data_IF_453242119466
#
_entry.id   IF_453242119466
#
_cell.length_a   1.000
_cell.length_b   1.000
_cell.length_c   1.000
_cell.angle_alpha   90.00
_cell.angle_beta   90.00
_cell.angle_gamma   90.00
#
_symmetry.space_group_name_H-M   'P 1'
#
loop_
_entity.id
_entity.type
_entity.pdbx_description
1 polymer ?
#
# COMPACT_ATOMS: atom_id res chain seq x y z
N UNK A 1 -48.59 9.71 -1.25
CA UNK A 1 -46.77 9.62 -1.05
C UNK A 1 -45.73 9.54 -0.35
N UNK A 2 -44.67 8.20 -0.50
CA UNK A 2 -43.81 8.40 0.11
C UNK A 2 -42.43 8.73 -0.12
N UNK A 3 -42.12 9.83 0.15
CA UNK A 3 -41.60 10.65 0.02
C UNK A 3 -40.00 9.66 1.47
N UNK A 4 -39.13 8.69 0.97
CA UNK A 4 -37.64 7.86 1.18
C UNK A 4 -36.59 8.87 2.06
N UNK A 5 -36.56 9.53 2.88
CA UNK A 5 -35.35 10.20 3.34
C UNK A 5 -34.20 9.20 3.27
N UNK A 6 -33.29 9.99 2.36
CA UNK A 6 -31.61 9.35 2.55
C UNK A 6 -31.26 9.21 3.88
N UNK A 7 -31.22 9.02 4.68
CA UNK A 7 -30.07 8.90 6.15
C UNK A 7 -28.72 8.19 5.55
N UNK A 8 -28.16 9.20 5.10
CA UNK A 8 -26.67 9.44 4.78
C UNK A 8 -25.80 9.37 6.20
N UNK A 9 -25.90 8.13 7.15
CA UNK A 9 -24.91 7.96 7.85
C UNK A 9 -23.68 7.86 7.90
N UNK A 10 -23.04 9.40 7.32
CA UNK A 10 -21.79 9.23 7.17
C UNK A 10 -20.92 9.85 8.41
N UNK A 11 -20.77 8.47 9.15
CA UNK A 11 -19.91 7.97 10.35
C UNK A 11 -18.54 8.67 9.72
N UNK A 12 -18.26 9.66 10.31
CA UNK A 12 -16.75 10.23 10.26
C UNK A 12 -16.51 9.40 11.17
N UNK A 13 -16.23 8.39 10.95
CA UNK A 13 -14.51 7.70 12.24
C UNK A 13 -13.67 8.71 12.47
N UNK A 14 -13.36 9.55 12.87
CA UNK A 14 -12.04 10.43 13.43
C UNK A 14 -11.13 9.04 13.87
N UNK A 15 -10.50 8.80 13.14
CA UNK A 15 -9.41 7.90 13.26
C UNK A 15 -8.45 8.95 14.17
N UNK A 16 -8.16 8.27 15.80
CA UNK A 16 -7.23 8.23 16.73
C UNK A 16 -5.96 8.35 15.63
N UNK A 17 -5.18 9.61 16.36
CA UNK A 17 -3.78 9.25 15.41
C UNK A 17 -2.68 8.50 15.72
N UNK A 18 -3.32 6.85 15.75
CA UNK A 18 -2.19 5.80 15.84
C UNK A 18 -1.21 5.99 15.31
N UNK A 19 0.18 5.78 16.34
CA UNK A 19 1.19 6.13 15.55
C UNK A 19 1.78 4.20 14.87
N UNK A 20 2.09 4.46 14.12
CA UNK A 20 2.80 2.80 13.96
C UNK A 20 4.28 2.13 15.22
N UNK A 21 3.37 1.48 15.62
CA UNK A 21 4.50 0.66 16.71
C UNK A 21 5.26 -0.60 16.25
N UNK A 22 3.50 -1.34 15.56
CA UNK A 22 4.33 -2.57 15.54
C UNK A 22 4.91 -3.32 14.50
N UNK A 23 5.93 -4.09 14.75
CA UNK A 23 7.22 -4.56 14.06
C UNK A 23 6.86 -4.93 12.78
N UNK A 24 5.60 -6.13 12.69
CA UNK A 24 4.76 -6.58 11.54
C UNK A 24 3.39 -5.87 11.75
N UNK A 25 2.46 -5.62 10.27
CA UNK A 25 1.33 -5.23 10.37
C UNK A 25 0.50 -6.55 9.02
N UNK A 26 -0.53 -6.43 8.73
CA UNK A 26 -1.13 -6.72 7.71
C UNK A 26 -1.99 -5.28 7.41
N UNK A 27 -1.82 -4.85 6.27
CA UNK A 27 -2.67 -3.84 5.24
C UNK A 27 -3.36 -4.33 4.42
N UNK A 28 -4.84 -3.70 5.06
CA UNK A 28 -6.09 -3.82 4.19
C UNK A 28 -5.66 -3.41 2.64
N UNK A 29 -5.83 -3.52 1.59
CA UNK A 29 -6.24 -2.99 0.50
C UNK A 29 -7.22 -3.40 -0.60
N UNK A 30 -8.38 -2.65 -0.92
CA UNK A 30 -9.07 -3.30 -2.32
C UNK A 30 -8.78 -2.64 -3.38
N UNK A 31 -8.37 -3.42 -4.55
CA UNK A 31 -8.25 -2.91 -5.88
C UNK A 31 -9.50 -2.38 -6.16
N UNK A 32 -9.60 -1.67 -7.47
CA UNK A 32 -10.70 -0.95 -8.33
C UNK A 32 -11.81 -2.15 -8.75
N UNK A 33 -11.61 -2.97 -8.96
CA UNK A 33 -12.53 -4.05 -9.44
C UNK A 33 -12.84 -5.17 -8.38
N UNK A 34 -12.64 -4.86 -7.37
CA UNK A 34 -13.49 -5.50 -6.04
C UNK A 34 -12.40 -6.65 -5.54
N UNK A 35 -11.08 -7.07 -6.35
CA UNK A 35 -9.90 -7.73 -5.27
C UNK A 35 -9.88 -7.14 -3.80
N UNK A 36 -9.96 -8.16 -2.69
CA UNK A 36 -9.61 -7.43 -1.18
C UNK A 36 -8.08 -8.27 -1.06
N UNK A 37 -7.11 -7.60 -0.72
CA UNK A 37 -5.93 -8.04 -0.01
C UNK A 37 -5.65 -7.60 1.09
N UNK A 38 -4.96 -8.88 1.56
CA UNK A 38 -4.54 -8.86 3.46
C UNK A 38 -2.83 -9.12 3.08
N UNK A 39 -2.34 -7.79 3.10
CA UNK A 39 -0.81 -7.35 2.71
C UNK A 39 0.03 -7.24 3.49
N UNK A 40 0.84 -8.88 4.14
CA UNK A 40 1.95 -8.54 5.18
C UNK A 40 2.63 -7.34 5.29
N UNK A 41 2.72 -6.52 6.39
CA UNK A 41 4.09 -5.56 6.03
C UNK A 41 5.03 -5.65 6.94
N UNK A 42 6.69 -5.96 6.92
CA UNK A 42 7.51 -6.00 7.58
C UNK A 42 7.90 -4.47 8.01
N UNK A 43 8.25 -3.84 9.22
CA UNK A 43 8.11 -2.42 9.72
C UNK A 43 9.63 -2.51 10.27
N UNK A 44 10.75 -2.43 9.33
CA UNK A 44 11.91 -2.28 9.93
C UNK A 44 12.48 -0.68 9.93
N UNK A 45 11.07 0.17 10.14
CA UNK A 45 11.23 1.47 10.77
C UNK A 45 12.20 1.50 11.40
N UNK A 46 13.29 2.91 11.88
CA UNK A 46 14.18 3.08 12.99
C UNK A 46 13.04 4.25 14.08
N UNK A 47 12.27 4.65 13.11
CA UNK A 47 11.42 6.01 13.60
C UNK A 47 9.92 5.70 13.48
N UNK A 48 8.99 6.73 14.36
CA UNK A 48 7.55 6.61 14.67
C UNK A 48 6.80 7.74 13.61
N UNK A 49 6.09 6.71 12.86
CA UNK A 49 5.49 7.37 11.79
C UNK A 49 3.81 7.16 12.27
N UNK A 50 3.17 8.30 11.89
CA UNK A 50 1.82 7.75 12.04
C UNK A 50 1.53 6.53 11.11
N UNK A 51 0.53 6.04 11.49
CA UNK A 51 -0.35 5.21 10.74
C UNK A 51 -1.48 5.59 9.45
N UNK A 52 -1.75 7.34 9.75
CA UNK A 52 -2.49 6.82 8.42
C UNK A 52 -1.63 7.92 7.20
N UNK A 53 -0.43 8.08 8.01
CA UNK A 53 0.52 8.56 6.90
C UNK A 53 1.84 7.35 6.24
N UNK A 54 1.55 6.14 7.57
CA UNK A 54 2.15 4.68 6.62
C UNK A 54 1.15 4.50 5.21
N UNK A 55 -0.12 4.05 6.09
CA UNK A 55 -1.04 3.63 5.23
C UNK A 55 -1.43 4.81 3.90
N UNK A 56 -1.13 5.95 4.13
CA UNK A 56 -1.16 6.66 2.52
C UNK A 56 -0.12 6.65 2.14
N UNK A 57 0.97 6.06 2.47
CA UNK A 57 2.29 5.79 1.36
C UNK A 57 2.14 4.13 1.04
N UNK A 58 1.73 3.71 1.64
CA UNK A 58 1.71 2.15 1.72
C UNK A 58 0.64 2.29 -0.19
N UNK A 59 -0.94 2.87 0.08
CA UNK A 59 -2.05 3.35 -1.01
C UNK A 59 -1.47 3.97 -2.01
N UNK A 60 -0.54 5.13 -2.06
CA UNK A 60 0.15 5.02 -3.43
C UNK A 60 0.95 4.25 -4.03
N UNK A 61 1.97 3.52 -3.06
CA UNK A 61 3.01 2.81 -3.97
C UNK A 61 2.10 1.38 -4.44
N UNK A 62 0.66 1.28 -4.02
CA UNK A 62 0.02 0.27 -4.63
C UNK A 62 -0.54 0.51 -6.43
N UNK A 63 -0.56 1.49 -6.26
CA UNK A 63 -1.50 2.18 -7.10
C UNK A 63 -0.35 2.86 -8.28
N UNK A 64 1.08 3.32 -8.03
CA UNK A 64 1.91 3.43 -8.87
C UNK A 64 2.81 1.74 -9.15
N UNK A 65 2.53 1.10 -8.33
CA UNK A 65 2.97 -0.53 -9.10
C UNK A 65 2.30 -0.95 -9.86
N UNK A 66 0.65 -1.04 -9.73
CA UNK A 66 -0.17 -1.29 -10.78
C UNK A 66 -0.22 -0.84 -12.16
N UNK A 67 0.20 0.80 -12.46
CA UNK A 67 0.52 1.87 -13.16
C UNK A 67 1.43 1.18 -13.83
N UNK A 68 2.82 0.84 -13.37
CA UNK A 68 3.49 0.64 -13.94
C UNK A 68 3.99 -0.96 -14.30
N UNK A 69 3.63 -1.41 -13.73
CA UNK A 69 3.37 -3.11 -14.21
C UNK A 69 2.64 -3.22 -15.62
N UNK A 70 2.15 -2.35 -16.08
CA UNK A 70 0.66 -2.26 -17.58
C UNK A 70 -0.32 -3.79 -17.21
N UNK A 71 -0.17 -4.21 -16.35
CA UNK A 71 -1.05 -5.40 -15.77
C UNK A 71 -1.85 -5.06 -14.62
N UNK A 72 -3.28 -4.53 -14.70
CA UNK A 72 -4.09 -4.66 -13.84
C UNK A 72 -4.65 -5.52 -13.14
N UNK A 73 -5.08 -6.51 -13.94
CA UNK A 73 -5.57 -7.82 -13.53
C UNK A 73 -5.12 -9.27 -13.55
N UNK A 74 -3.71 -8.98 -13.46
CA UNK A 74 -2.57 -10.41 -12.78
C UNK A 74 -1.86 -9.76 -11.97
N UNK A 75 -1.85 -8.51 -11.47
CA UNK A 75 -1.24 -7.81 -10.75
C UNK A 75 -1.54 -7.89 -9.35
N UNK A 76 -0.64 -9.06 -8.45
CA UNK A 76 -1.13 -9.67 -6.93
C UNK A 76 -0.06 -9.39 -5.62
N UNK A 77 -0.40 -8.26 -5.27
CA UNK A 77 0.34 -7.76 -3.69
C UNK A 77 0.91 -9.04 -2.92
N UNK A 78 2.08 -9.45 -2.69
CA UNK A 78 2.61 -10.34 -1.76
C UNK A 78 3.07 -10.04 0.02
N UNK A 79 3.63 -9.23 -0.28
CA UNK A 79 4.55 -8.31 0.90
C UNK A 79 5.30 -6.97 0.48
N UNK A 80 4.92 -6.66 1.56
CA UNK A 80 5.79 -5.36 1.63
C UNK A 80 6.58 -5.09 2.61
N UNK A 81 7.51 -4.66 2.29
CA UNK A 81 8.77 -4.23 3.50
C UNK A 81 9.21 -3.08 3.75
N UNK A 82 9.26 -2.36 4.45
CA UNK A 82 9.93 -1.03 5.02
C UNK A 82 11.13 -0.84 5.90
N UNK A 83 11.99 0.07 5.44
CA UNK A 83 13.42 -0.16 5.85
C UNK A 83 13.37 1.22 5.66
N UNK A 84 14.58 1.58 7.14
CA UNK A 84 15.09 3.34 7.16
C UNK A 84 16.50 2.93 6.11
N UNK A 85 16.23 4.10 5.36
CA UNK A 85 17.74 4.48 4.64
C UNK A 85 18.30 5.86 5.04
N UNK A 86 19.40 6.76 5.10
CA UNK A 86 19.49 7.80 5.33
C UNK A 86 19.24 9.12 4.70
N UNK A 87 18.40 9.45 3.82
CA UNK A 87 18.25 10.39 3.50
C UNK A 87 16.29 10.20 3.02
N UNK A 88 15.68 8.94 2.67
CA UNK A 88 14.30 8.57 2.27
C UNK A 88 14.07 7.28 3.16
N UNK A 89 13.03 6.97 3.64
CA UNK A 89 12.76 5.51 3.71
C UNK A 89 12.34 4.97 2.58
N UNK A 90 13.16 3.50 2.66
CA UNK A 90 12.27 2.70 1.71
C UNK A 90 11.23 1.58 1.54
N UNK A 91 10.62 1.52 0.71
CA UNK A 91 9.66 0.57 0.64
C UNK A 91 9.81 -0.30 -0.23
N UNK A 92 10.25 -1.69 -0.30
CA UNK A 92 10.05 -2.54 -1.02
C UNK A 92 8.75 -3.71 -1.30
N UNK A 93 8.40 -3.62 -2.07
CA UNK A 93 6.62 -4.37 -2.49
C UNK A 93 7.37 -5.53 -3.63
N UNK A 94 6.95 -6.89 -3.11
CA UNK A 94 6.90 -7.78 -3.65
C UNK A 94 5.69 -8.28 -4.11
N UNK A 95 5.40 -8.73 -5.75
CA UNK A 95 3.94 -9.01 -6.10
C UNK A 95 4.30 -9.94 -6.84
N UNK A 96 3.48 -10.40 -7.45
CA UNK A 96 3.51 -11.20 -8.57
C UNK A 96 2.61 -11.02 -9.67
N UNK A 97 2.93 -11.30 -10.91
CA UNK A 97 1.69 -11.33 -12.48
C UNK A 97 1.89 -12.52 -13.20
N UNK A 98 0.81 -12.45 -14.44
CA UNK A 98 0.93 -13.57 -15.28
C UNK A 98 1.93 -13.37 -15.78
N UNK A 99 2.67 -14.26 -16.70
CA UNK A 99 3.53 -13.75 -17.98
C UNK A 99 3.00 -14.22 -19.38
N UNK A 100 3.25 -14.30 -20.67
CA UNK A 100 2.46 -14.60 -21.51
C UNK A 100 2.30 -15.87 -21.86
N UNK A 101 3.01 -17.08 -20.84
CA UNK A 101 2.60 -17.91 -21.48
C UNK A 101 1.49 -18.59 -19.77
N UNK A 102 1.29 -17.64 -19.13
CA UNK A 102 0.15 -17.82 -17.74
C UNK A 102 0.66 -18.69 -16.57
N UNK A 103 2.14 -18.67 -16.58
CA UNK A 103 2.58 -18.76 -15.36
C UNK A 103 3.21 -17.61 -14.62
N UNK A 104 2.61 -17.49 -13.26
CA UNK A 104 3.30 -16.62 -12.19
C UNK A 104 4.51 -16.31 -11.92
N UNK A 105 5.09 -14.68 -12.29
CA UNK A 105 6.42 -14.67 -12.02
C UNK A 105 5.91 -13.78 -11.02
N UNK A 106 7.22 -13.81 -10.13
CA UNK A 106 7.75 -13.13 -8.82
C UNK A 106 8.62 -11.64 -9.30
N UNK A 107 7.91 -10.60 -8.99
CA UNK A 107 8.90 -9.33 -9.21
C UNK A 107 8.84 -8.86 -7.82
N UNK A 108 9.70 -7.51 -8.07
CA UNK A 108 10.01 -6.34 -6.80
C UNK A 108 10.31 -5.25 -7.51
N UNK A 109 9.56 -4.32 -6.56
CA UNK A 109 9.89 -3.04 -6.78
C UNK A 109 10.19 -2.25 -5.76
N UNK A 110 10.90 -1.31 -5.83
CA UNK A 110 11.57 -0.38 -4.83
C UNK A 110 10.83 1.13 -5.19
N UNK A 111 10.38 1.83 -3.37
CA UNK A 111 10.11 2.96 -3.23
C UNK A 111 11.14 3.86 -2.43
N UNK A 112 10.92 4.90 -2.85
CA UNK A 112 11.30 6.07 -1.49
C UNK A 112 10.20 6.95 -1.12
N UNK A 113 10.32 6.98 0.46
CA UNK A 113 9.28 8.07 0.97
C UNK A 113 9.91 8.75 1.96
N UNK A 114 9.38 9.89 2.75
CA UNK A 114 9.72 10.71 3.77
C UNK A 114 8.79 10.53 4.62
N UNK A 115 9.43 11.08 5.93
CA UNK A 115 8.58 10.90 7.23
C UNK A 115 6.98 11.88 7.08
N UNK A 116 6.38 12.59 5.97
CA UNK A 116 5.63 13.20 5.63
C UNK A 116 4.78 12.30 4.94
N UNK A 117 4.77 11.55 4.22
CA UNK A 117 4.25 10.18 3.57
C UNK A 117 4.30 11.07 2.29
N UNK A 118 5.33 11.36 1.79
CA UNK A 118 5.37 11.66 0.27
C UNK A 118 6.17 10.25 -0.66
N UNK A 119 5.96 9.98 -1.72
CA UNK A 119 6.27 8.85 -2.13
C UNK A 119 7.03 9.44 -3.50
N UNK A 120 8.20 9.24 -3.49
CA UNK A 120 8.90 9.36 -4.71
C UNK A 120 8.97 7.71 -5.75
N UNK A 121 9.28 8.72 -6.84
CA UNK A 121 9.28 7.58 -8.09
C UNK A 121 10.19 6.26 -8.00
N UNK A 122 9.75 5.05 -8.90
CA UNK A 122 10.31 4.03 -8.38
C UNK A 122 12.06 3.92 -8.71
N UNK A 123 12.98 3.75 -7.64
CA UNK A 123 14.18 3.13 -7.27
C UNK A 123 14.83 2.26 -8.63
N UNK A 124 15.44 2.29 -9.57
CA UNK A 124 16.30 1.00 -10.53
C UNK A 124 17.23 0.85 -9.85
N UNK A 125 17.12 -0.22 -8.97
CA UNK A 125 17.70 -0.61 -8.56
C UNK A 125 18.53 -2.25 -9.90
#
# INVERSE_FOLDING_TARGET
>A
MIVFGMFLNTVFLFSQEEIVTDKDFNFSWQKANGDQYEIPVKNNLNIKIEKQKISRVLMQILLKSIIKSRDFQAFNPVQITLIPDKKNNIVILDFTKLDNSGEKQKLTYYFAFDTYGNVFDQLDL
#
